data_IF_625643998820
#
_entry.id   IF_625643998820
#
_cell.length_a   1.000
_cell.length_b   1.000
_cell.length_c   1.000
_cell.angle_alpha   90.00
_cell.angle_beta   90.00
_cell.angle_gamma   90.00
#
_symmetry.space_group_name_H-M   'P 1'
#
loop_
_entity.id
_entity.type
_entity.pdbx_description
1 polymer ?
#
# COMPACT_ATOMS: atom_id res chain seq x y z
N UNK A 1 -13.90 5.52 47.69
CA UNK A 1 -13.56 6.78 46.48
C UNK A 1 -15.09 7.35 46.53
N UNK A 2 -15.92 8.44 46.91
CA UNK A 2 -17.28 8.58 46.14
C UNK A 2 -17.24 8.87 44.94
N UNK A 3 -18.76 8.57 44.17
CA UNK A 3 -18.91 8.62 42.86
C UNK A 3 -18.88 10.61 42.78
N UNK A 4 -18.43 10.85 41.95
CA UNK A 4 -18.70 12.40 41.63
C UNK A 4 -20.29 13.06 41.85
N UNK A 5 -20.63 14.26 42.08
CA UNK A 5 -21.58 14.26 42.17
C UNK A 5 -22.60 15.45 40.78
N UNK A 6 -23.31 15.47 40.97
CA UNK A 6 -24.62 15.22 39.69
C UNK A 6 -23.94 17.01 39.27
N UNK A 7 -23.51 17.76 39.90
CA UNK A 7 -22.68 19.18 39.57
C UNK A 7 -21.64 18.92 38.25
N UNK A 8 -20.52 18.14 38.89
CA UNK A 8 -19.49 17.50 37.89
C UNK A 8 -20.04 17.56 36.51
N UNK A 9 -21.63 16.38 36.52
CA UNK A 9 -21.50 15.71 35.63
C UNK A 9 -22.29 16.55 34.37
N UNK A 10 -23.06 17.62 35.34
CA UNK A 10 -23.63 18.93 34.21
C UNK A 10 -22.40 19.29 33.18
N UNK A 11 -21.28 20.04 34.09
CA UNK A 11 -20.38 20.82 33.99
C UNK A 11 -19.30 20.15 32.90
N UNK A 12 -19.34 18.56 32.73
CA UNK A 12 -19.06 17.88 31.75
C UNK A 12 -19.32 17.41 30.52
N UNK A 13 -20.94 17.26 30.60
CA UNK A 13 -21.79 17.37 29.52
C UNK A 13 -21.75 18.55 28.36
N UNK A 14 -21.88 19.84 29.27
CA UNK A 14 -21.41 21.39 28.37
C UNK A 14 -19.82 21.42 28.03
N UNK A 15 -18.89 20.89 28.34
CA UNK A 15 -17.86 20.63 27.79
C UNK A 15 -17.38 19.87 26.48
N UNK A 16 -18.29 18.50 26.50
CA UNK A 16 -18.25 17.46 25.72
C UNK A 16 -19.38 17.97 24.34
N UNK A 17 -20.11 19.26 24.79
CA UNK A 17 -20.77 19.58 23.38
C UNK A 17 -20.45 20.52 22.83
N UNK A 18 -19.71 21.38 23.84
CA UNK A 18 -18.82 22.59 22.80
C UNK A 18 -17.46 21.81 22.12
N UNK A 19 -16.90 20.96 22.76
CA UNK A 19 -15.95 20.15 21.49
C UNK A 19 -16.39 19.27 20.64
N UNK A 20 -17.70 18.43 20.58
CA UNK A 20 -18.33 17.67 19.72
C UNK A 20 -17.62 17.33 18.25
N UNK A 21 -17.36 18.64 17.43
CA UNK A 21 -17.11 18.85 16.35
C UNK A 21 -15.49 18.21 16.23
N UNK A 22 -14.29 17.74 17.16
CA UNK A 22 -13.51 17.42 17.10
C UNK A 22 -13.82 15.83 17.19
N UNK A 23 -14.48 15.64 17.34
CA UNK A 23 -15.03 13.67 17.31
C UNK A 23 -15.29 13.34 15.18
N UNK A 24 -15.13 14.81 14.75
CA UNK A 24 -14.83 13.99 13.43
C UNK A 24 -13.77 13.90 12.66
N UNK A 25 -12.91 14.46 13.31
CA UNK A 25 -11.05 14.36 13.00
C UNK A 25 -10.64 13.02 13.02
N UNK A 26 -9.72 12.91 11.89
CA UNK A 26 -9.40 11.49 11.39
C UNK A 26 -7.72 11.71 12.99
N UNK A 27 -7.67 12.99 12.99
CA UNK A 27 -6.34 13.15 13.59
C UNK A 27 -6.35 12.92 15.21
N UNK A 28 -5.70 12.51 15.88
CA UNK A 28 -6.11 12.21 17.48
C UNK A 28 -5.73 13.86 18.27
N UNK A 29 -6.88 14.63 18.91
CA UNK A 29 -7.60 15.87 19.11
C UNK A 29 -7.88 15.57 20.77
N UNK A 30 -6.56 16.79 21.94
CA UNK A 30 -6.88 16.73 23.15
C UNK A 30 -7.19 18.22 23.32
N UNK A 31 -8.52 18.37 24.05
CA UNK A 31 -8.24 19.77 24.74
C UNK A 31 -7.58 19.82 25.76
N UNK A 32 -6.92 20.45 26.48
CA UNK A 32 -5.68 20.60 27.55
C UNK A 32 -5.86 22.03 28.44
N UNK A 33 -6.21 21.55 29.72
CA UNK A 33 -5.78 23.07 30.54
C UNK A 33 -4.21 23.80 31.12
N UNK A 34 -4.03 24.91 31.33
CA UNK A 34 -2.52 25.05 31.43
C UNK A 34 -1.78 24.41 32.24
N UNK A 35 -2.53 23.72 33.36
CA UNK A 35 -1.80 22.45 34.09
C UNK A 35 -2.01 21.15 33.34
N UNK A 36 -2.08 20.74 32.19
CA UNK A 36 -1.72 19.64 31.63
C UNK A 36 -3.13 18.97 31.51
N UNK A 37 -3.81 19.14 32.02
CA UNK A 37 -5.42 17.85 32.69
C UNK A 37 -5.85 17.82 31.32
N UNK A 38 -6.34 16.64 30.93
CA UNK A 38 -7.41 16.63 29.87
C UNK A 38 -8.26 17.07 29.97
N UNK A 39 -9.11 18.00 29.17
CA UNK A 39 -10.65 18.40 29.56
C UNK A 39 -11.26 17.63 28.48
N UNK A 40 -10.91 17.71 27.11
CA UNK A 40 -11.84 16.80 25.73
C UNK A 40 -10.76 15.50 25.32
N UNK A 41 -11.23 14.94 24.90
CA UNK A 41 -10.43 13.74 23.61
C UNK A 41 -11.59 13.60 23.06
N UNK A 42 -10.78 13.34 21.61
CA UNK A 42 -11.89 12.87 20.27
C UNK A 42 -11.79 11.34 20.79
N UNK A 43 -12.59 10.54 19.68
CA UNK A 43 -12.79 9.22 19.63
C UNK A 43 -11.53 8.66 18.74
N UNK A 44 -10.60 9.20 17.96
CA UNK A 44 -9.47 8.83 17.47
C UNK A 44 -8.36 8.89 18.52
N UNK A 45 -8.42 9.97 19.43
CA UNK A 45 -7.26 9.99 20.70
C UNK A 45 -7.79 8.65 21.62
N UNK A 46 -9.08 8.04 22.04
CA UNK A 46 -9.57 7.39 22.37
C UNK A 46 -9.13 5.66 22.07
N UNK A 47 -9.21 5.73 20.86
CA UNK A 47 -9.12 4.54 20.21
C UNK A 47 -7.67 4.27 19.71
N UNK A 48 -6.63 5.11 19.92
CA UNK A 48 -5.40 4.62 19.39
C UNK A 48 -4.83 4.64 20.98
N UNK A 49 -5.26 5.03 22.09
CA UNK A 49 -4.91 4.45 23.32
C UNK A 49 -5.17 3.76 24.26
N UNK A 50 -6.50 3.26 23.27
CA UNK A 50 -7.39 1.90 24.01
C UNK A 50 -7.85 2.57 25.12
N UNK A 51 -8.40 3.67 25.60
CA UNK A 51 -8.40 4.13 27.06
C UNK A 51 -10.00 4.78 26.34
N UNK A 52 -10.68 4.85 27.64
CA UNK A 52 -12.26 5.46 27.26
C UNK A 52 -11.82 7.09 27.92
N UNK A 53 -12.37 7.56 27.49
CA UNK A 53 -12.65 9.17 27.29
C UNK A 53 -12.33 9.55 29.08
N UNK A 54 -13.37 8.99 29.85
CA UNK A 54 -13.22 8.99 31.35
C UNK A 54 -11.72 8.67 31.88
N UNK A 55 -11.61 7.79 31.23
CA UNK A 55 -10.13 7.93 31.64
C UNK A 55 -9.14 8.49 31.13
N UNK A 56 -9.28 8.85 30.10
CA UNK A 56 -8.13 9.75 29.60
C UNK A 56 -8.44 11.24 30.22
N UNK A 57 -9.38 11.67 30.55
CA UNK A 57 -9.85 12.78 31.25
C UNK A 57 -9.17 13.18 33.07
N UNK A 58 -8.91 11.37 33.15
CA UNK A 58 -8.01 11.69 35.03
C UNK A 58 -6.62 11.82 34.78
N UNK A 59 -6.25 11.95 33.68
CA UNK A 59 -4.49 11.65 33.56
C UNK A 59 -4.04 13.25 32.95
N UNK A 60 -3.18 13.55 33.12
CA UNK A 60 -2.34 14.58 32.33
C UNK A 60 -1.55 14.37 31.30
N UNK A 61 -2.08 14.91 30.11
CA UNK A 61 -1.80 14.61 28.56
C UNK A 61 -0.18 14.21 28.63
N UNK A 62 0.92 14.85 29.28
CA UNK A 62 2.36 14.79 29.78
C UNK A 62 2.55 12.83 29.89
N UNK A 63 1.58 12.17 31.24
CA UNK A 63 2.03 11.23 30.92
C UNK A 63 1.54 9.71 30.11
N UNK A 64 1.32 10.19 28.77
CA UNK A 64 0.47 9.50 27.76
C UNK A 64 2.08 9.65 26.84
N UNK A 65 3.47 10.52 27.13
CA UNK A 65 4.40 10.65 26.24
C UNK A 65 5.37 9.69 27.30
N UNK A 66 6.21 9.15 26.28
CA UNK A 66 7.31 8.47 26.78
C UNK A 66 8.27 9.28 27.31
N UNK A 67 8.77 10.64 26.96
CA UNK A 67 9.30 11.98 27.80
C UNK A 67 8.24 13.10 27.43
N UNK A 68 7.42 13.49 28.50
CA UNK A 68 6.78 14.75 28.09
C UNK A 68 6.85 15.87 28.60
N UNK A 69 8.36 16.26 28.82
CA UNK A 69 9.09 17.10 29.38
C UNK A 69 8.65 18.46 28.47
N UNK A 70 9.50 17.95 27.24
CA UNK A 70 9.01 18.58 25.71
C UNK A 70 7.90 19.27 25.45
N UNK A 71 6.38 18.82 26.06
CA UNK A 71 5.28 19.07 25.54
C UNK A 71 4.75 20.10 26.72
N UNK A 72 5.03 19.38 27.69
CA UNK A 72 4.76 20.42 29.05
C UNK A 72 5.49 22.06 29.03
N UNK A 73 6.42 22.39 28.27
CA UNK A 73 7.23 23.40 28.18
C UNK A 73 6.30 23.94 26.76
N UNK A 74 6.40 23.05 25.76
CA UNK A 74 5.70 24.25 25.11
C UNK A 74 3.81 24.29 25.26
N UNK A 75 3.56 23.26 25.55
CA UNK A 75 2.04 24.01 26.57
C UNK A 75 2.10 24.92 26.75
N UNK A 76 3.34 24.98 28.30
CA UNK A 76 3.71 26.42 28.93
C UNK A 76 3.80 27.95 28.06
N UNK A 77 4.77 27.82 27.13
CA UNK A 77 5.38 28.34 26.05
C UNK A 77 4.09 29.10 25.34
N UNK A 78 3.12 28.27 24.77
CA UNK A 78 1.78 28.54 23.88
C UNK A 78 0.54 29.16 25.14
N UNK A 79 0.46 28.71 26.10
CA UNK A 79 0.03 29.62 27.20
C UNK A 79 0.34 31.25 27.66
N UNK A 80 1.65 30.80 27.56
CA UNK A 80 2.18 32.44 27.79
C UNK A 80 1.79 33.12 26.86
N UNK A 81 1.33 32.98 25.65
CA UNK A 81 1.33 33.79 24.19
C UNK A 81 2.42 34.08 23.81
N UNK A 82 3.51 33.19 23.63
CA UNK A 82 5.06 33.28 23.25
C UNK A 82 4.94 32.76 21.38
N UNK A 83 4.13 31.83 21.56
CA UNK A 83 3.82 31.21 20.51
C UNK A 83 2.55 30.86 20.01
N UNK A 84 1.46 31.27 19.00
CA UNK A 84 -0.04 30.82 18.61
C UNK A 84 -0.24 29.31 18.26
N UNK A 85 0.94 29.23 17.82
CA UNK A 85 0.85 27.23 17.24
C UNK A 85 2.53 26.99 17.62
N UNK A 86 2.61 25.83 18.48
CA UNK A 86 4.20 24.82 18.28
C UNK A 86 4.02 23.70 17.89
N UNK A 87 5.17 23.26 17.20
CA UNK A 87 5.54 22.10 16.16
C UNK A 87 6.46 20.84 17.24
N UNK A 88 6.23 19.37 17.83
CA UNK A 88 7.72 18.84 17.88
C UNK A 88 7.35 17.24 17.54
N UNK A 89 8.19 16.85 17.59
CA UNK A 89 7.84 15.18 17.47
C UNK A 89 8.06 15.08 18.60
N UNK A 90 7.50 13.54 19.30
CA UNK A 90 7.49 12.86 20.48
C UNK A 90 6.95 11.59 20.15
N UNK A 91 6.83 10.64 21.60
CA UNK A 91 6.54 9.01 21.03
C UNK A 91 5.64 9.24 22.17
N UNK A 92 4.06 8.73 21.93
CA UNK A 92 3.06 8.18 22.16
C UNK A 92 3.30 6.79 22.81
N UNK A 93 3.09 6.89 24.48
CA UNK A 93 2.94 5.44 24.85
C UNK A 93 1.54 4.74 24.71
N UNK A 94 1.59 3.38 24.11
CA UNK A 94 0.11 2.34 24.05
C UNK A 94 0.14 1.78 25.08
N UNK A 95 -0.81 1.99 25.75
CA UNK A 95 -1.03 0.56 26.82
C UNK A 95 -1.26 -1.05 26.60
N UNK A 96 -0.26 -1.72 26.33
CA UNK A 96 -0.49 -3.26 25.93
C UNK A 96 0.40 -3.82 27.23
N UNK A 97 -0.26 -4.90 26.59
CA UNK A 97 0.31 -6.13 28.24
C UNK A 97 1.31 -6.16 28.90
N UNK A 98 2.79 -5.87 27.44
CA UNK A 98 3.83 -6.32 27.30
C UNK A 98 4.80 -4.80 27.28
N UNK A 99 4.07 -3.94 28.35
CA UNK A 99 4.95 -2.47 27.90
C UNK A 99 4.91 -1.74 26.82
N UNK A 100 3.28 -1.66 26.64
CA UNK A 100 3.26 -1.32 25.07
C UNK A 100 4.05 -0.49 23.74
N UNK A 101 3.89 -0.56 22.48
CA UNK A 101 5.06 0.33 21.63
C UNK A 101 4.56 1.80 21.69
N UNK A 102 6.19 2.33 21.65
CA UNK A 102 5.81 3.88 21.66
C UNK A 102 5.21 4.56 20.17
N UNK A 103 4.36 4.91 19.54
CA UNK A 103 3.97 5.35 18.69
C UNK A 103 4.57 6.76 18.36
N UNK A 104 5.28 7.08 17.23
CA UNK A 104 5.70 8.19 16.50
C UNK A 104 4.89 9.07 16.30
N UNK A 105 4.42 10.27 16.88
CA UNK A 105 3.67 11.31 16.40
C UNK A 105 4.44 12.80 16.36
N UNK A 106 4.04 13.31 15.39
CA UNK A 106 4.00 14.71 15.32
C UNK A 106 2.94 15.29 16.07
N UNK A 107 3.53 16.44 17.46
CA UNK A 107 2.46 16.98 18.03
C UNK A 107 2.51 18.23 17.94
N UNK A 108 1.02 18.98 17.36
CA UNK A 108 0.71 20.40 16.93
C UNK A 108 0.10 20.97 18.14
N UNK A 109 0.48 22.22 18.99
CA UNK A 109 -0.19 22.55 20.26
C UNK A 109 -0.60 24.44 19.77
N UNK A 110 -1.59 24.81 19.55
CA UNK A 110 -2.40 25.29 19.31
C UNK A 110 -2.93 26.07 20.58
N UNK A 111 -3.00 27.64 20.82
CA UNK A 111 -3.43 28.43 21.52
C UNK A 111 -5.11 28.05 21.41
N UNK A 112 -5.96 28.42 21.88
CA UNK A 112 -7.17 28.32 21.79
C UNK A 112 -7.98 29.93 22.37
N UNK A 113 -8.30 30.51 21.62
CA UNK A 113 -9.07 32.15 21.65
C UNK A 113 -10.79 32.49 22.77
N UNK A 114 -10.18 32.70 23.95
CA UNK A 114 -11.19 32.90 24.86
C UNK A 114 -11.35 32.73 26.11
N UNK A 115 -10.44 30.84 25.90
CA UNK A 115 -10.82 29.85 27.11
C UNK A 115 -9.20 29.64 27.25
N UNK A 116 -9.30 29.39 28.59
CA UNK A 116 -7.91 28.72 29.64
C UNK A 116 -7.63 27.67 29.23
N UNK A 117 -7.16 27.10 28.00
CA UNK A 117 -7.29 26.18 27.08
C UNK A 117 -6.55 25.90 25.79
N UNK A 118 -5.82 24.87 26.20
CA UNK A 118 -4.89 24.83 24.43
C UNK A 118 -5.37 23.49 23.88
N UNK A 119 -5.09 23.24 22.42
CA UNK A 119 -5.66 22.24 21.59
C UNK A 119 -3.98 21.56 21.29
N UNK A 120 -4.60 20.49 21.05
CA UNK A 120 -3.00 19.87 21.20
C UNK A 120 -3.80 18.27 19.85
N UNK A 121 -3.11 18.55 19.28
CA UNK A 121 -3.13 17.67 18.01
C UNK A 121 -2.42 16.69 17.75
N UNK A 122 -2.55 15.12 17.91
CA UNK A 122 -1.70 14.13 17.80
C UNK A 122 -1.73 13.42 15.90
N UNK A 123 -0.75 13.57 15.18
CA UNK A 123 -0.62 12.68 13.94
C UNK A 123 0.44 11.87 14.19
N UNK A 124 0.51 10.40 13.53
CA UNK A 124 1.16 9.62 13.42
C UNK A 124 1.64 9.97 12.26
N UNK A 125 2.98 9.74 12.70
CA UNK A 125 4.32 9.99 11.39
C UNK A 125 4.27 9.11 10.09
N UNK A 126 4.36 7.54 10.74
CA UNK A 126 3.61 6.58 9.71
C UNK A 126 2.95 7.39 9.08
N UNK A 127 1.60 7.45 9.58
CA UNK A 127 0.44 7.69 8.57
C UNK A 127 0.58 8.73 7.90
N UNK A 128 0.93 9.73 8.04
CA UNK A 128 2.07 10.78 7.34
C UNK A 128 2.52 10.83 5.95
N UNK A 129 3.50 9.66 6.42
CA UNK A 129 4.41 8.72 5.33
C UNK A 129 3.92 7.99 4.57
N UNK A 130 2.64 7.38 4.88
CA UNK A 130 1.77 6.56 3.80
C UNK A 130 0.91 7.02 2.99
N UNK A 131 0.33 8.17 3.38
CA UNK A 131 -0.54 8.73 2.58
C UNK A 131 0.13 9.51 1.74
N UNK A 132 1.47 10.43 1.75
CA UNK A 132 2.23 10.80 1.02
C UNK A 132 3.21 10.05 -0.02
N UNK A 133 3.39 8.32 0.29
CA UNK A 133 3.85 7.92 -0.57
C UNK A 133 2.27 7.02 -1.46
N UNK A 134 1.23 6.95 -0.96
CA UNK A 134 -0.05 6.56 -1.56
C UNK A 134 -0.27 7.69 -2.49
N UNK A 135 -0.41 9.20 -2.27
CA UNK A 135 -0.38 10.13 -3.01
C UNK A 135 0.78 10.01 -4.19
N UNK A 136 1.86 9.58 -4.42
CA UNK A 136 2.76 9.65 -5.08
C UNK A 136 2.78 8.31 -6.17
N UNK A 137 2.31 7.45 -5.15
CA UNK A 137 1.84 6.03 -5.78
C UNK A 137 0.69 6.28 -7.37
N UNK A 138 -0.15 6.89 -6.73
CA UNK A 138 -1.12 7.36 -7.73
C UNK A 138 -0.94 8.59 -8.83
N UNK A 139 0.18 9.48 -8.29
CA UNK A 139 0.59 10.63 -9.41
C UNK A 139 0.92 9.47 -10.30
N UNK A 140 2.04 8.50 -9.93
CA UNK A 140 3.46 7.90 -10.65
C UNK A 140 2.52 7.47 -11.78
N UNK A 141 1.33 6.63 -11.39
CA UNK A 141 0.87 5.86 -12.04
C UNK A 141 -0.20 6.17 -13.50
N UNK A 142 -0.79 7.61 -12.87
CA UNK A 142 -1.50 8.26 -13.47
C UNK A 142 -0.10 8.64 -14.92
N UNK A 143 1.18 9.35 -14.48
CA UNK A 143 2.11 9.66 -15.70
C UNK A 143 2.46 8.72 -15.96
N UNK A 144 2.53 7.50 -15.45
CA UNK A 144 3.44 5.71 -16.15
C UNK A 144 1.95 5.61 -17.38
N UNK A 145 1.12 5.77 -17.02
CA UNK A 145 -0.22 5.04 -17.93
C UNK A 145 0.13 5.96 -19.19
N UNK A 146 -0.21 7.67 -19.42
CA UNK A 146 0.14 8.26 -20.83
C UNK A 146 1.48 8.17 -21.37
N UNK A 147 2.30 7.78 -20.46
CA UNK A 147 4.13 7.76 -20.82
C UNK A 147 3.68 6.29 -21.94
N UNK A 148 3.33 4.65 -21.10
CA UNK A 148 3.09 3.98 -21.76
C UNK A 148 2.03 3.73 -23.09
N UNK A 149 0.70 4.63 -22.86
CA UNK A 149 0.30 5.40 -24.25
C UNK A 149 0.61 5.51 -25.74
N UNK A 150 1.71 6.88 -25.36
CA UNK A 150 2.48 7.42 -26.20
C UNK A 150 3.57 6.59 -26.93
N UNK A 151 4.58 5.99 -25.61
CA UNK A 151 5.69 5.19 -26.31
C UNK A 151 4.69 3.90 -27.43
N UNK A 152 3.87 3.25 -26.89
CA UNK A 152 3.15 2.56 -27.70
C UNK A 152 2.95 2.53 -29.06
N UNK A 153 2.42 3.75 -29.03
CA UNK A 153 1.30 4.31 -30.79
C UNK A 153 3.08 4.82 -31.15
N UNK A 154 4.04 5.41 -30.50
CA UNK A 154 5.36 5.50 -31.54
C UNK A 154 6.26 4.58 -31.49
N UNK A 155 6.06 3.30 -30.58
CA UNK A 155 6.82 2.16 -31.41
C UNK A 155 6.34 1.18 -32.44
N UNK A 156 4.92 1.41 -32.10
CA UNK A 156 3.89 0.44 -33.37
C UNK A 156 3.83 1.28 -34.72
N UNK A 157 4.17 2.13 -34.96
CA UNK A 157 4.60 3.02 -36.12
C UNK A 157 5.95 2.29 -36.74
N UNK A 158 7.42 2.53 -35.86
CA UNK A 158 8.44 1.79 -36.60
C UNK A 158 7.92 0.49 -37.14
N UNK A 159 7.95 -0.33 -35.75
CA UNK A 159 7.50 -1.77 -35.89
C UNK A 159 6.42 -2.11 -37.24
N UNK A 160 5.99 -1.39 -37.63
CA UNK A 160 4.93 -1.74 -38.91
C UNK A 160 5.33 -1.17 -39.80
N UNK A 161 6.28 -0.59 -40.15
CA UNK A 161 7.26 0.34 -41.19
C UNK A 161 8.50 -1.18 -41.45
N UNK A 162 9.09 -1.77 -40.36
CA UNK A 162 9.84 -2.72 -40.60
C UNK A 162 9.40 -4.23 -40.80
N UNK A 163 8.36 -4.48 -40.02
CA UNK A 163 7.38 -5.52 -41.00
C UNK A 163 7.36 -5.16 -42.60
N UNK A 164 6.66 -4.13 -43.13
CA UNK A 164 6.20 -3.66 -43.96
C UNK A 164 7.82 -4.32 -44.87
N UNK A 165 8.61 -3.50 -45.18
CA UNK A 165 9.62 -3.56 -45.62
C UNK A 165 10.49 -4.87 -46.06
N UNK A 166 10.68 -5.61 -44.63
CA UNK A 166 10.49 -6.87 -44.55
C UNK A 166 9.49 -8.05 -45.42
N UNK A 167 8.01 -7.61 -45.70
CA UNK A 167 7.64 -8.41 -46.33
C UNK A 167 7.81 -8.36 -48.16
N UNK A 168 8.21 -6.37 -48.51
CA UNK A 168 8.19 -6.33 -49.06
C UNK A 168 9.36 -6.73 -50.19
N UNK A 169 10.70 -7.06 -49.34
CA UNK A 169 11.75 -7.57 -49.54
C UNK A 169 11.68 -9.12 -49.59
N UNK A 170 10.70 -9.48 -49.10
CA UNK A 170 10.45 -11.29 -49.26
C UNK A 170 9.93 -11.55 -50.62
N UNK A 171 9.29 -10.57 -50.85
CA UNK A 171 8.82 -11.04 -52.45
C UNK A 171 9.70 -10.48 -53.71
N UNK A 172 10.93 -10.00 -53.18
CA UNK A 172 11.86 -9.40 -54.26
C UNK A 172 12.74 -10.59 -54.35
N UNK A 173 13.18 -11.20 -53.13
CA UNK A 173 13.91 -12.29 -52.86
C UNK A 173 13.97 -13.75 -53.73
N UNK A 174 14.65 -14.30 -54.34
CA UNK A 174 14.64 -15.29 -55.02
C UNK A 174 15.52 -16.67 -54.35
N UNK A 175 16.36 -16.06 -53.38
CA UNK A 175 17.37 -17.04 -52.87
C UNK A 175 16.61 -17.62 -51.50
N UNK A 176 16.61 -18.87 -50.96
CA UNK A 176 15.74 -19.47 -49.84
C UNK A 176 16.03 -18.75 -48.33
N UNK A 177 17.80 -18.41 -48.75
CA UNK A 177 18.57 -18.30 -47.69
C UNK A 177 18.58 -16.88 -46.84
N UNK A 178 17.96 -15.46 -47.64
CA UNK A 178 17.51 -14.50 -47.95
C UNK A 178 16.34 -14.64 -47.48
N UNK A 179 15.57 -15.24 -47.35
CA UNK A 179 13.78 -15.31 -47.14
C UNK A 179 13.85 -15.61 -45.90
N UNK A 180 14.68 -16.62 -45.68
CA UNK A 180 15.17 -17.31 -43.92
C UNK A 180 15.05 -15.79 -43.33
N UNK A 181 15.68 -14.83 -43.86
CA UNK A 181 16.47 -13.72 -43.04
C UNK A 181 15.24 -12.84 -42.75
N UNK A 182 14.25 -12.82 -43.83
CA UNK A 182 13.06 -11.48 -43.84
C UNK A 182 11.94 -12.14 -43.44
N UNK A 183 11.95 -13.50 -42.66
CA UNK A 183 11.12 -14.24 -42.06
C UNK A 183 11.44 -13.82 -40.38
N UNK A 184 12.63 -14.14 -40.24
CA UNK A 184 13.07 -13.74 -38.60
C UNK A 184 12.75 -12.68 -38.66
N UNK A 185 13.18 -11.28 -39.09
CA UNK A 185 12.90 -10.14 -39.16
C UNK A 185 11.27 -9.64 -38.95
N UNK A 186 10.50 -10.34 -39.57
CA UNK A 186 8.67 -10.33 -39.48
C UNK A 186 8.26 -11.27 -38.11
N UNK A 187 8.93 -11.81 -37.63
CA UNK A 187 8.94 -12.54 -36.68
C UNK A 187 8.82 -11.78 -35.19
N UNK A 188 10.16 -11.27 -35.47
CA UNK A 188 10.91 -10.49 -34.75
C UNK A 188 9.98 -9.35 -34.49
N UNK A 189 9.55 -8.19 -35.19
CA UNK A 189 8.65 -7.36 -35.47
C UNK A 189 7.46 -7.77 -34.92
N UNK A 190 6.77 -8.81 -35.34
CA UNK A 190 5.34 -9.16 -34.58
C UNK A 190 5.50 -9.83 -33.21
N UNK A 191 6.79 -10.11 -32.67
CA UNK A 191 6.77 -10.50 -31.16
C UNK A 191 7.02 -9.05 -30.96
N UNK A 192 7.52 -8.64 -30.88
CA UNK A 192 7.69 -6.75 -30.29
C UNK A 192 6.34 -6.69 -30.30
N UNK A 193 5.56 -6.38 -31.41
CA UNK A 193 4.06 -5.45 -31.74
C UNK A 193 3.12 -6.64 -30.43
N UNK A 194 3.38 -7.47 -30.24
CA UNK A 194 2.53 -8.62 -29.62
C UNK A 194 2.95 -8.20 -27.69
N UNK A 195 4.52 -7.48 -27.66
CA UNK A 195 4.35 -7.20 -26.36
C UNK A 195 4.13 -5.93 -26.17
N UNK A 196 4.00 -4.84 -26.74
CA UNK A 196 3.30 -3.52 -26.99
C UNK A 196 2.08 -3.58 -26.67
N UNK A 197 1.06 -4.55 -27.52
CA UNK A 197 -0.12 -4.85 -27.77
C UNK A 197 -0.55 -5.13 -25.62
N UNK A 198 0.29 -6.04 -25.34
CA UNK A 198 0.39 -6.80 -23.80
C UNK A 198 0.67 -5.42 -22.68
N UNK A 199 1.37 -4.47 -23.03
CA UNK A 199 1.57 -2.99 -22.65
C UNK A 199 0.10 -2.40 -22.81
N UNK A 200 -0.70 -2.34 -23.50
CA UNK A 200 -1.68 -1.49 -23.61
C UNK A 200 -3.34 -2.15 -23.22
N UNK A 201 -3.02 -3.57 -23.13
CA UNK A 201 -4.10 -4.43 -23.53
C UNK A 201 -5.02 -3.90 -21.33
N UNK A 202 -4.29 -3.36 -21.06
CA UNK A 202 -5.64 -3.36 -19.48
C UNK A 202 -6.09 -1.85 -19.84
N UNK A 203 -5.92 -1.21 -20.92
CA UNK A 203 -6.56 0.05 -21.08
C UNK A 203 -7.34 -0.19 -22.18
N UNK A 204 -7.16 -1.04 -22.70
CA UNK A 204 -7.95 -1.16 -24.22
C UNK A 204 -9.54 -2.02 -23.93
N UNK A 205 -9.45 -2.81 -22.93
CA UNK A 205 -10.64 -3.99 -22.93
C UNK A 205 -11.50 -2.93 -21.57
N UNK A 206 -13.13 -3.20 -21.83
CA UNK A 206 -13.91 -2.26 -21.11
C UNK A 206 -14.11 -3.16 -19.40
N UNK A 207 -14.29 -2.37 -18.68
CA UNK A 207 -14.10 -2.90 -17.15
C UNK A 207 -15.22 -3.99 -17.13
N UNK A 208 -15.22 -5.43 -17.18
CA UNK A 208 -16.19 -6.38 -16.88
C UNK A 208 -16.57 -6.13 -15.48
N UNK A 209 -17.04 -5.46 -14.75
CA UNK A 209 -17.53 -5.55 -13.16
C UNK A 209 -18.56 -6.40 -13.15
N UNK A 210 -18.31 -7.68 -12.21
CA UNK A 210 -19.20 -8.75 -11.74
C UNK A 210 -19.18 -8.24 -10.19
N UNK A 211 -19.50 -8.99 -9.62
CA UNK A 211 -19.40 -9.85 -8.37
C UNK A 211 -18.10 -10.70 -8.43
N UNK A 212 -17.08 -10.23 -7.22
CA UNK A 212 -16.15 -11.18 -7.16
C UNK A 212 -16.05 -11.58 -5.39
N UNK A 213 -15.61 -13.15 -5.55
CA UNK A 213 -14.70 -13.54 -4.55
C UNK A 213 -13.14 -13.54 -4.24
N UNK A 214 -12.42 -12.82 -3.78
CA UNK A 214 -11.53 -12.80 -3.86
C UNK A 214 -10.51 -14.04 -3.60
N UNK A 215 -11.24 -14.92 -2.75
CA UNK A 215 -11.03 -16.07 -2.47
C UNK A 215 -11.08 -16.99 -3.64
N UNK A 216 -11.89 -17.09 -4.96
CA UNK A 216 -11.63 -17.97 -5.72
C UNK A 216 -10.53 -17.25 -6.94
N UNK A 217 -10.32 -16.10 -6.68
CA UNK A 217 -9.43 -15.45 -7.62
C UNK A 217 -7.97 -15.72 -7.11
N UNK A 218 -7.95 -16.09 -5.44
CA UNK A 218 -6.36 -16.58 -5.15
C UNK A 218 -6.17 -18.12 -5.21
N UNK A 219 -7.09 -18.82 -4.99
CA UNK A 219 -7.36 -20.35 -5.24
C UNK A 219 -6.56 -20.46 -6.58
N UNK A 220 -7.05 -19.62 -7.91
CA UNK A 220 -7.45 -19.43 -9.51
C UNK A 220 -5.71 -19.54 -10.12
N UNK A 221 -5.14 -18.61 -9.07
CA UNK A 221 -3.77 -18.39 -8.56
C UNK A 221 -2.90 -19.45 -8.36
N UNK A 222 -3.38 -19.24 -7.23
CA UNK A 222 -2.62 -21.14 -6.76
C UNK A 222 -2.51 -21.82 -7.42
N UNK A 223 -3.40 -22.42 -8.34
CA UNK A 223 -3.70 -23.25 -9.22
C UNK A 223 -2.85 -23.15 -10.67
N UNK A 224 -2.72 -21.96 -11.19
CA UNK A 224 -1.82 -21.97 -12.23
C UNK A 224 -0.60 -21.82 -11.39
N UNK A 225 0.07 -21.35 -10.49
CA UNK A 225 1.36 -21.21 -10.17
C UNK A 225 1.96 -22.52 -9.40
N UNK A 226 1.35 -23.56 -9.21
CA UNK A 226 1.32 -25.03 -8.84
C UNK A 226 1.23 -25.43 -10.14
N UNK A 227 0.66 -25.23 -11.48
CA UNK A 227 0.90 -26.32 -12.76
C UNK A 227 2.11 -25.99 -13.27
N UNK A 228 2.49 -24.36 -12.94
CA UNK A 228 4.03 -23.97 -13.76
C UNK A 228 5.34 -24.91 -12.86
N UNK A 229 5.03 -25.11 -11.22
CA UNK A 229 5.95 -24.96 -10.37
C UNK A 229 5.26 -26.34 -9.40
N UNK A 230 5.47 -27.99 -10.30
CA UNK A 230 4.52 -28.53 -9.73
C UNK A 230 5.69 -29.41 -8.58
N UNK A 231 6.78 -29.06 -8.06
CA UNK A 231 7.67 -29.33 -7.35
C UNK A 231 8.24 -28.36 -6.78
N UNK A 232 8.36 -28.78 -5.00
CA UNK A 232 9.65 -27.80 -4.91
C UNK A 232 9.35 -26.25 -4.14
N UNK A 233 7.69 -25.96 -4.21
CA UNK A 233 7.35 -24.51 -3.96
C UNK A 233 5.80 -25.31 -3.06
N UNK A 234 5.61 -24.59 -1.74
CA UNK A 234 4.51 -24.51 -1.28
C UNK A 234 3.34 -23.30 -1.58
N UNK A 235 2.50 -23.68 -1.60
CA UNK A 235 1.46 -22.60 -1.69
C UNK A 235 0.86 -22.30 -0.66
N UNK A 236 0.73 -21.55 0.35
CA UNK A 236 -0.29 -21.78 1.36
C UNK A 236 -1.04 -20.76 1.60
N UNK A 237 -2.75 -21.26 2.56
CA UNK A 237 -3.46 -20.11 2.75
C UNK A 237 -4.05 -19.82 4.09
N UNK A 238 -3.94 -18.42 3.74
CA UNK A 238 -4.23 -17.69 4.96
C UNK A 238 -5.32 -16.98 5.07
N UNK A 239 -6.83 -17.13 4.88
CA UNK A 239 -8.07 -16.78 4.31
C UNK A 239 -8.76 -16.22 5.77
N UNK A 240 -9.39 -15.02 5.78
CA UNK A 240 -10.53 -14.91 6.37
C UNK A 240 -11.95 -14.70 5.24
N UNK A 241 -12.89 -15.48 6.00
CA UNK A 241 -13.73 -16.03 5.26
C UNK A 241 -15.10 -14.78 5.40
N UNK A 242 -14.98 -14.20 5.76
CA UNK A 242 -15.83 -12.75 6.55
C UNK A 242 -15.71 -11.84 5.43
N UNK A 243 -14.90 -11.77 4.61
CA UNK A 243 -14.65 -11.35 3.48
C UNK A 243 -15.80 -11.11 2.68
N UNK A 244 -17.05 -10.40 2.20
CA UNK A 244 -18.07 -10.40 1.63
C UNK A 244 -17.46 -9.99 -0.02
N UNK A 245 -18.11 -10.89 -1.17
CA UNK A 245 -18.17 -10.34 -2.29
C UNK A 245 -18.42 -8.90 -2.53
N UNK A 246 -17.41 -8.45 -3.80
CA UNK A 246 -17.14 -6.80 -4.22
C UNK A 246 -17.47 -7.37 -5.42
N UNK A 247 -17.79 -5.55 -6.17
CA UNK A 247 -17.66 -5.26 -7.46
C UNK A 247 -16.49 -4.86 -7.88
N UNK A 248 -15.41 -5.70 -8.68
CA UNK A 248 -14.89 -5.94 -9.62
C UNK A 248 -14.55 -6.27 -10.80
N UNK A 249 -13.72 -6.41 -11.67
CA UNK A 249 -13.13 -7.38 -12.84
C UNK A 249 -12.02 -8.41 -12.31
N UNK A 250 -12.95 -10.02 -12.18
CA UNK A 250 -11.94 -10.90 -11.79
C UNK A 250 -11.05 -11.04 -12.52
N UNK A 251 -11.20 -11.10 -14.01
CA UNK A 251 -9.78 -11.29 -14.54
C UNK A 251 -9.12 -10.63 -14.45
N UNK A 252 -9.14 -9.38 -14.65
CA UNK A 252 -7.49 -8.34 -14.30
C UNK A 252 -7.47 -8.73 -12.47
N UNK A 253 -8.29 -9.07 -11.65
CA UNK A 253 -7.32 -9.04 -10.33
C UNK A 253 -6.71 -10.68 -10.21
N UNK A 254 -7.20 -11.60 -11.03
CA UNK A 254 -6.41 -12.43 -11.50
C UNK A 254 -5.12 -12.79 -12.05
N UNK A 255 -5.18 -11.50 -13.05
CA UNK A 255 -3.79 -11.09 -13.89
C UNK A 255 -2.92 -10.27 -12.74
N UNK A 256 -3.49 -9.48 -11.96
CA UNK A 256 -2.64 -8.58 -10.83
C UNK A 256 -1.89 -9.46 -10.15
N UNK A 257 -3.17 -10.67 -9.75
CA UNK A 257 -2.43 -11.82 -8.26
C UNK A 257 -1.79 -12.24 -8.89
N UNK A 258 -1.47 -13.02 -10.04
CA UNK A 258 -0.63 -14.09 -10.76
C UNK A 258 0.78 -13.10 -11.47
N UNK A 259 0.82 -12.24 -12.06
CA UNK A 259 1.68 -11.43 -11.90
C UNK A 259 2.63 -11.21 -10.82
N UNK A 260 2.32 -11.04 -9.31
CA UNK A 260 2.83 -10.75 -7.89
C UNK A 260 3.46 -12.42 -7.94
N UNK A 261 2.70 -12.95 -7.78
CA UNK A 261 2.83 -14.78 -7.74
C UNK A 261 3.79 -15.22 -8.16
N UNK A 262 3.73 -15.36 -9.70
CA UNK A 262 4.96 -15.46 -10.68
C UNK A 262 6.26 -15.08 -10.38
N UNK A 263 6.07 -13.90 -10.31
CA UNK A 263 7.55 -13.22 -9.59
C UNK A 263 8.15 -13.64 -8.44
N UNK A 264 7.52 -14.12 -7.51
CA UNK A 264 7.55 -14.76 -6.04
C UNK A 264 8.10 -16.26 -6.93
N UNK A 265 7.27 -17.08 -7.37
CA UNK A 265 7.63 -17.93 -7.83
C UNK A 265 9.26 -18.17 -8.66
N UNK A 266 9.09 -17.55 -9.37
CA UNK A 266 10.36 -17.12 -10.58
C UNK A 266 11.60 -16.78 -9.60
N UNK A 267 11.15 -15.90 -8.57
CA UNK A 267 12.54 -15.71 -7.72
C UNK A 267 12.96 -16.82 -6.63
N UNK A 268 11.99 -17.86 -6.47
CA UNK A 268 12.25 -18.75 -6.28
C UNK A 268 12.96 -19.93 -6.27
N UNK A 269 12.84 -19.98 -8.06
CA UNK A 269 12.61 -20.54 -8.61
C UNK A 269 14.36 -20.63 -9.13
N UNK A 270 14.70 -18.94 -9.41
CA UNK A 270 16.21 -18.72 -9.94
C UNK A 270 16.93 -17.73 -8.71
N UNK A 271 18.44 -18.22 -8.78
CA UNK A 271 19.21 -17.76 -7.93
C UNK A 271 19.25 -16.20 -9.06
N UNK A 272 19.38 -15.03 -8.01
CA UNK A 272 20.25 -14.01 -9.03
C UNK A 272 21.48 -13.84 -9.30
N UNK A 273 22.05 -13.57 -10.01
CA UNK A 273 23.42 -13.46 -10.03
C UNK A 273 24.08 -12.42 -8.67
N UNK A 274 22.94 -11.57 -8.38
CA UNK A 274 23.90 -10.73 -7.10
C UNK A 274 23.02 -10.45 -5.96
N UNK A 275 22.33 -12.09 -6.03
CA UNK A 275 21.65 -12.32 -4.72
C UNK A 275 22.42 -13.08 -3.37
N UNK A 276 21.79 -12.99 -2.25
CA UNK A 276 22.66 -14.24 -1.10
C UNK A 276 22.25 -15.54 -1.92
N UNK A 277 23.03 -16.26 -2.22
CA UNK A 277 23.66 -17.70 -2.28
C UNK A 277 22.65 -18.79 -1.86
N UNK A 278 22.01 -17.96 -0.22
CA UNK A 278 21.26 -19.00 0.43
C UNK A 278 20.03 -18.63 0.27
N UNK A 279 19.27 -17.73 -0.40
CA UNK A 279 18.00 -17.73 -0.60
C UNK A 279 17.77 -18.18 -2.27
N UNK A 280 19.10 -18.52 -2.93
CA UNK A 280 18.68 -19.11 -4.35
C UNK A 280 18.26 -20.23 -4.39
N UNK A 281 17.41 -20.59 -5.33
CA UNK A 281 17.20 -22.68 -6.01
C UNK A 281 16.72 -22.89 -4.87
N UNK A 282 15.43 -21.72 -3.92
CA UNK A 282 14.70 -22.70 -2.71
C UNK A 282 13.70 -23.70 -3.15
N UNK A 283 13.22 -23.53 -4.71
CA UNK A 283 12.28 -24.53 -5.19
C UNK A 283 13.14 -26.01 -5.18
N UNK A 284 14.18 -26.19 -5.89
CA UNK A 284 15.31 -27.23 -5.98
C UNK A 284 15.79 -28.06 -4.48
N UNK A 285 15.76 -26.92 -3.67
CA UNK A 285 16.01 -27.41 -2.22
C UNK A 285 14.74 -27.56 -1.22
N UNK A 286 13.92 -27.47 -2.26
CA UNK A 286 12.24 -27.90 -1.70
C UNK A 286 11.21 -27.67 -0.27
N UNK A 287 12.45 -25.97 -0.13
CA UNK A 287 11.85 -25.25 0.87
C UNK A 287 11.39 -23.95 0.63
N UNK A 288 10.87 -23.87 -1.15
CA UNK A 288 10.19 -22.05 -1.28
C UNK A 288 8.59 -22.48 -0.87
N UNK A 289 8.63 -20.95 -0.41
CA UNK A 289 7.07 -20.98 0.07
C UNK A 289 6.44 -19.58 -0.51
N UNK A 290 5.07 -19.24 -0.86
CA UNK A 290 4.33 -18.39 -0.82
C UNK A 290 3.10 -18.48 -0.31
N UNK A 291 2.86 -17.45 0.68
CA UNK A 291 1.74 -17.26 1.53
C UNK A 291 0.83 -16.54 0.91
N UNK A 292 -0.78 -16.81 0.22
CA UNK A 292 -1.60 -15.93 0.00
C UNK A 292 -2.54 -15.71 1.45
N UNK A 293 -2.96 -14.55 1.64
CA UNK A 293 -3.08 -13.90 3.13
C UNK A 293 -4.63 -12.94 2.63
N UNK A 294 -5.55 -13.10 3.08
CA UNK A 294 -6.60 -11.74 2.97
C UNK A 294 -7.38 -11.86 4.92
N UNK A 295 -7.51 -10.64 4.70
CA UNK A 295 -7.78 -9.93 5.76
C UNK A 295 -8.89 -8.64 5.78
N UNK A 296 -9.70 -8.65 6.37
CA UNK A 296 -10.49 -7.05 6.25
C UNK A 296 -9.51 -6.08 7.41
N UNK A 297 -9.73 -4.93 6.80
CA UNK A 297 -9.48 -3.84 7.30
C UNK A 297 -10.56 -3.06 7.67
N UNK A 298 -10.66 -2.44 8.68
CA UNK A 298 -11.48 -1.46 9.02
C UNK A 298 -11.47 0.25 9.27
N UNK A 299 -12.17 0.81 8.73
CA UNK A 299 -11.96 2.68 8.61
C UNK A 299 -10.94 2.99 7.91
N UNK A 300 -10.43 2.44 6.67
CA UNK A 300 -9.19 2.71 5.91
C UNK A 300 -8.90 4.03 5.24
N UNK A 301 -8.43 5.17 5.18
CA UNK A 301 -8.31 5.93 4.29
C UNK A 301 -7.50 5.67 3.02
N UNK A 302 -8.12 5.73 1.79
CA UNK A 302 -7.52 5.39 0.49
C UNK A 302 -6.89 6.82 0.12
N UNK A 303 -6.03 7.06 -0.49
CA UNK A 303 -5.83 8.51 -1.13
C UNK A 303 -6.76 9.47 -0.13
N UNK A 304 -7.56 10.47 -0.26
CA UNK A 304 -8.45 11.54 -0.03
C UNK A 304 -9.88 10.67 0.50
N UNK A 305 -10.01 9.64 0.27
CA UNK A 305 -11.27 8.95 0.83
C UNK A 305 -10.87 7.32 1.51
N UNK A 306 -12.28 8.14 3.03
CA UNK A 306 -12.51 7.02 3.61
C UNK A 306 -13.30 6.20 3.44
N UNK A 307 -13.04 4.86 3.45
CA UNK A 307 -14.13 4.00 3.09
C UNK A 307 -14.22 2.94 4.86
N UNK A 308 -15.52 2.57 5.02
CA UNK A 308 -15.86 1.62 6.32
C UNK A 308 -15.26 0.56 6.31
N UNK A 309 -14.65 -0.44 5.37
CA UNK A 309 -13.94 -1.87 5.01
C UNK A 309 -13.01 -1.81 4.00
N UNK A 310 -12.14 -2.32 3.68
CA UNK A 310 -11.32 -2.74 2.65
C UNK A 310 -11.27 -3.85 2.99
N UNK A 311 -10.26 -4.64 1.49
CA UNK A 311 -9.70 -6.26 1.37
C UNK A 311 -8.22 -5.89 1.62
N UNK A 312 -7.64 -6.78 2.01
CA UNK A 312 -5.73 -6.84 2.35
C UNK A 312 -5.77 -7.73 1.90
N UNK A 313 -5.09 -8.19 1.12
CA UNK A 313 -4.70 -9.05 0.04
C UNK A 313 -2.78 -9.03 0.05
N UNK A 314 -2.41 -10.05 0.96
CA UNK A 314 -0.86 -10.11 0.73
C UNK A 314 -0.56 -11.15 -0.02
N UNK A 315 0.08 -10.95 -0.09
CA UNK A 315 1.60 -12.59 -1.43
C UNK A 315 2.78 -12.11 -0.69
N UNK A 316 2.91 -12.70 -0.23
CA UNK A 316 4.40 -13.31 1.16
C UNK A 316 5.28 -14.60 0.55
N UNK A 317 6.55 -14.32 0.10
CA UNK A 317 7.23 -14.88 -0.71
C UNK A 317 8.92 -15.15 0.55
N UNK A 318 9.66 -16.40 0.53
CA UNK A 318 10.53 -16.35 1.25
C UNK A 318 11.75 -15.96 0.53
N UNK A 319 11.71 -15.48 -0.40
CA UNK A 319 12.77 -15.56 -1.72
C UNK A 319 13.95 -14.54 -1.32
N UNK A 320 14.92 -14.27 -2.65
CA UNK A 320 15.94 -13.50 -2.20
C UNK A 320 15.91 -12.11 -1.70
N UNK A 321 14.33 -11.48 -1.93
CA UNK A 321 14.31 -10.02 -1.60
C UNK A 321 14.32 -9.17 -3.01
N UNK A 322 14.08 -8.04 -2.93
CA UNK A 322 14.36 -7.76 -4.64
C UNK A 322 15.54 -6.39 -4.34
N UNK A 323 16.32 -6.28 -4.90
CA UNK A 323 17.74 -5.58 -4.78
C UNK A 323 16.85 -4.10 -4.41
N UNK A 324 18.33 -3.40 -3.81
CA UNK A 324 18.21 -2.21 -3.23
C UNK A 324 18.03 -1.15 -4.17
N UNK A 325 18.98 -1.59 -5.44
CA UNK A 325 18.85 -0.38 -6.47
C UNK A 325 17.80 -0.06 -7.20
N UNK A 326 16.79 -1.15 -7.29
CA UNK A 326 15.28 -1.46 -8.15
C UNK A 326 14.34 -1.13 -7.05
N UNK A 327 14.61 -0.90 -5.91
CA UNK A 327 13.26 -0.87 -5.26
C UNK A 327 12.29 -0.43 -4.96
N UNK A 328 12.88 1.24 -5.45
CA UNK A 328 11.81 2.21 -5.51
C UNK A 328 11.19 2.45 -6.99
N UNK A 329 11.55 1.66 -7.79
CA UNK A 329 11.29 1.97 -8.96
C UNK A 329 10.57 0.29 -9.56
N UNK A 330 10.21 -0.80 -8.69
CA UNK A 330 9.62 -1.78 -9.18
C UNK A 330 8.37 -1.98 -9.93
N UNK A 331 7.82 -0.90 -9.91
CA UNK A 331 6.55 -0.65 -10.45
C UNK A 331 6.54 0.30 -11.95
N UNK A 332 7.49 1.33 -12.21
CA UNK A 332 7.81 1.12 -13.13
C UNK A 332 8.06 0.71 -14.46
N UNK A 333 7.50 0.88 -15.48
CA UNK A 333 7.44 0.03 -16.94
C UNK A 333 9.06 -0.11 -17.15
N UNK A 334 9.19 -1.73 -17.88
CA UNK A 334 10.25 -1.91 -18.32
C UNK A 334 11.38 -2.22 -17.23
N UNK A 335 11.31 -1.73 -16.10
CA UNK A 335 12.26 -2.17 -14.45
C UNK A 335 12.50 -3.75 -14.34
N UNK A 336 13.50 -4.56 -14.62
CA UNK A 336 13.40 -6.00 -14.50
C UNK A 336 15.02 -5.88 -13.47
N UNK A 337 14.76 -6.44 -12.98
CA UNK A 337 15.76 -7.64 -11.63
C UNK A 337 16.36 -8.30 -12.27
N UNK A 338 15.85 -8.92 -13.53
CA UNK A 338 16.27 -10.19 -13.66
C UNK A 338 16.68 -9.97 -15.70
N UNK A 339 17.49 -11.20 -16.09
CA UNK A 339 17.61 -10.71 -17.33
C UNK A 339 16.35 -11.74 -17.72
N UNK A 340 15.83 -11.28 -19.19
CA UNK A 340 14.98 -11.12 -19.77
C UNK A 340 13.41 -11.17 -19.41
N UNK A 341 13.29 -10.57 -18.14
CA UNK A 341 12.38 -10.31 -17.58
C UNK A 341 11.61 -8.82 -18.37
N UNK A 342 10.39 -8.72 -18.80
CA UNK A 342 9.78 -8.15 -19.75
C UNK A 342 9.25 -6.63 -18.51
N UNK A 343 9.93 -6.51 -17.16
CA UNK A 343 9.55 -5.42 -16.46
C UNK A 343 7.85 -4.92 -16.47
N UNK A 344 6.83 -5.87 -17.17
CA UNK A 344 5.66 -5.25 -17.09
C UNK A 344 4.79 -5.97 -16.13
N UNK A 345 5.22 -6.70 -15.41
CA UNK A 345 4.24 -7.78 -14.48
C UNK A 345 3.47 -6.69 -13.47
N UNK A 346 4.66 -6.30 -12.74
CA UNK A 346 4.06 -4.92 -11.79
C UNK A 346 3.47 -3.79 -12.03
N UNK A 347 4.08 -3.82 -12.89
CA UNK A 347 3.24 -2.45 -13.54
C UNK A 347 1.80 -2.79 -13.55
N UNK A 348 1.42 -3.67 -14.58
CA UNK A 348 0.06 -4.24 -14.81
C UNK A 348 -0.63 -4.64 -13.48
N UNK A 349 0.15 -5.07 -12.46
CA UNK A 349 -0.93 -5.23 -11.50
C UNK A 349 -0.99 -4.55 -10.74
N UNK A 350 -0.06 -3.08 -10.49
CA UNK A 350 -0.31 -1.29 -10.04
C UNK A 350 -1.67 -1.02 -10.93
N UNK A 351 -1.51 -1.28 -12.00
CA UNK A 351 -3.00 -0.74 -12.69
C UNK A 351 -4.46 -1.32 -12.37
N UNK A 352 -4.59 -2.58 -12.44
CA UNK A 352 -5.27 -3.66 -12.25
C UNK A 352 -6.07 -3.12 -10.88
N UNK A 353 -4.91 -3.11 -9.98
CA UNK A 353 -5.41 -2.32 -8.11
C UNK A 353 -6.14 -1.29 -8.37
N UNK A 354 -5.78 -0.58 -9.15
CA UNK A 354 -5.71 0.96 -9.08
C UNK A 354 -7.06 1.52 -9.72
N UNK A 355 -7.55 0.28 -10.60
CA UNK A 355 -8.70 0.51 -11.48
C UNK A 355 -9.94 0.34 -10.92
N UNK A 356 -9.73 -0.70 -9.85
CA UNK A 356 -10.32 -1.20 -8.24
C UNK A 356 -10.34 -0.36 -7.14
N UNK A 357 -9.73 1.21 -7.67
CA UNK A 357 -9.43 2.02 -6.66
C UNK A 357 -8.79 1.31 -5.28
N UNK A 358 -8.22 0.73 -5.87
CA UNK A 358 -6.98 0.06 -4.66
C UNK A 358 -5.41 0.96 -4.68
N UNK A 359 -4.66 0.31 -3.94
CA UNK A 359 -3.36 0.37 -3.70
C UNK A 359 -2.26 -0.86 -3.56
N UNK A 360 -1.23 -0.69 -3.89
CA UNK A 360 -0.41 -1.66 -4.01
C UNK A 360 0.79 -0.90 -3.29
N UNK A 361 1.34 -2.03 -2.17
CA UNK A 361 2.89 -1.77 -1.37
C UNK A 361 3.40 -3.18 -1.50
N UNK A 362 4.88 -3.36 -1.59
CA UNK A 362 6.22 -4.07 -2.13
C UNK A 362 6.78 -3.68 -0.27
N UNK A 363 7.33 -4.37 0.79
CA UNK A 363 8.10 -4.58 1.53
C UNK A 363 9.00 -5.38 1.27
N UNK A 364 10.68 -5.36 1.73
CA UNK A 364 11.02 -6.81 1.01
C UNK A 364 12.44 -6.71 1.67
N UNK A 365 12.91 -7.89 2.04
CA UNK A 365 14.30 -8.00 2.89
C UNK A 365 14.41 -9.59 2.47
N UNK A 366 16.26 -9.43 2.07
CA UNK A 366 16.29 -10.82 1.87
C UNK A 366 15.55 -12.32 2.70
N UNK A 367 15.10 -13.33 2.61
CA UNK A 367 14.41 -14.28 2.73
C UNK A 367 12.70 -13.90 3.18
N UNK A 368 12.32 -12.54 3.07
CA UNK A 368 10.86 -12.14 3.01
C UNK A 368 10.67 -10.97 1.99
N UNK A 369 10.03 -11.29 0.90
CA UNK A 369 9.04 -10.27 -0.08
C UNK A 369 7.78 -10.53 0.55
N UNK A 370 6.97 -9.13 0.44
CA UNK A 370 6.26 -9.13 1.16
C UNK A 370 5.08 -7.70 0.16
N UNK A 371 4.17 -8.38 -0.58
CA UNK A 371 2.85 -7.22 -1.21
C UNK A 371 1.92 -7.66 -0.73
N UNK A 372 1.15 -6.03 -0.52
CA UNK A 372 0.46 -5.62 -0.15
C UNK A 372 -0.63 -5.37 -1.35
N UNK A 373 -1.56 -5.54 -1.21
CA UNK A 373 -2.94 -5.18 -2.38
C UNK A 373 -3.79 -4.95 -1.18
N UNK A 374 -4.35 -3.43 -1.37
CA UNK A 374 -5.83 -3.18 -0.70
C UNK A 374 -6.65 -2.27 -1.46
N UNK A 375 -8.05 -3.19 -1.06
CA UNK A 375 -9.21 -2.62 -2.43
C UNK A 375 -10.19 -2.30 -1.30
N UNK A 376 -11.09 -1.18 -1.64
CA UNK A 376 -11.85 -0.84 -0.67
C UNK A 376 -13.82 -1.58 -0.98
N UNK A 377 -13.74 -1.88 0.04
CA UNK A 377 -14.92 -3.17 -0.30
C UNK A 377 -16.22 -1.75 0.41
N UNK A 378 -17.34 -1.87 -0.14
CA UNK A 378 -18.69 -1.48 0.25
C UNK A 378 -19.16 -1.45 1.40
#
# INVERSE_FOLDING_TARGET
>A
MQPPGPADAAGQRGVDAAYAAFDHLATMVAVVSLDGRCVFANASFENVLGLSRRSVQRGAVFDWFVDGRMLRDTVAAVARNEFSTSRLEALLRRPGPAGGDALPVHVIVNQMDGVPHVLVELVEIEQQTRQDREERALGQARATKELIRNLAHEIKNPLGGIRGAAQLLEMEVETRALTEYTQVIINEADRLQALVDRLLAPHRKPHVVSDVNIHEVCERVRSLILAEFPRGLEVTRDYDVSIPDFRGDREQLIQAVLNIAHNAAQALAGGRADGDPKYAGRIAAGDARITLRTRIARQMTLGKQRYRLALELHIEDNGPGVPESIRDRIFYPLVSGRDGGSGLGLTLAQTFVQQHQGTIECESEPGRTFFKIVIPLP
#
